data_IF_079621842381
#
_entry.id   IF_079621842381
#
_cell.length_a   1.000
_cell.length_b   1.000
_cell.length_c   1.000
_cell.angle_alpha   90.00
_cell.angle_beta   90.00
_cell.angle_gamma   90.00
#
_symmetry.space_group_name_H-M   'P 1'
#
loop_
_entity.id
_entity.type
_entity.pdbx_description
1 polymer ?
#
# COMPACT_ATOMS: atom_id res chain seq x y z
N UNK A 1 -3.50 -49.40 -4.15
CA UNK A 1 -4.93 -49.24 -2.93
C UNK A 1 -3.71 -48.49 -2.12
N UNK A 2 -4.05 -47.57 -2.31
CA UNK A 2 -3.41 -45.83 -1.44
C UNK A 2 -4.48 -44.59 -1.44
N UNK A 3 -4.70 -44.80 -0.10
CA UNK A 3 -5.73 -44.11 0.20
C UNK A 3 -5.61 -42.35 0.43
N UNK A 4 -6.33 -41.13 -0.19
CA UNK A 4 -5.97 -39.88 -0.01
C UNK A 4 -6.96 -39.80 0.89
N UNK A 5 -6.05 -38.90 1.82
CA UNK A 5 -6.70 -38.11 2.70
C UNK A 5 -7.30 -36.99 2.18
N UNK A 6 -8.92 -36.92 3.20
CA UNK A 6 -9.77 -36.03 2.70
C UNK A 6 -9.84 -34.69 2.68
N UNK A 7 -10.54 -34.15 1.96
CA UNK A 7 -10.71 -32.66 1.69
C UNK A 7 -11.42 -32.27 3.48
N UNK A 8 -10.62 -31.46 3.95
CA UNK A 8 -11.03 -30.73 5.35
C UNK A 8 -11.93 -30.03 4.90
N UNK A 9 -13.19 -30.05 5.37
CA UNK A 9 -14.41 -28.55 5.33
C UNK A 9 -13.77 -27.87 6.26
N UNK A 10 -13.51 -26.58 6.20
CA UNK A 10 -13.71 -25.49 6.74
C UNK A 10 -14.99 -25.45 7.53
N UNK A 11 -14.93 -25.50 8.54
CA UNK A 11 -16.00 -25.32 9.70
C UNK A 11 -15.87 -24.09 9.84
N UNK A 12 -17.49 -23.64 9.61
CA UNK A 12 -18.10 -22.26 10.05
C UNK A 12 -18.12 -21.80 11.12
N UNK A 13 -17.27 -21.56 12.06
CA UNK A 13 -17.00 -21.10 13.02
C UNK A 13 -18.06 -19.88 13.03
N UNK A 14 -19.21 -20.37 13.63
CA UNK A 14 -20.36 -19.50 14.44
C UNK A 14 -20.27 -20.01 16.15
N UNK A 15 -19.10 -19.09 16.44
CA UNK A 15 -19.65 -18.66 17.69
C UNK A 15 -20.16 -17.43 18.07
N UNK A 16 -21.51 -17.59 18.69
CA UNK A 16 -22.00 -16.37 19.17
C UNK A 16 -21.34 -16.03 20.36
N UNK A 17 -20.48 -14.60 20.30
CA UNK A 17 -20.09 -13.74 21.46
C UNK A 17 -21.33 -13.47 22.06
N UNK A 18 -21.90 -13.94 22.30
CA UNK A 18 -23.10 -13.72 23.16
C UNK A 18 -23.04 -13.67 24.62
N UNK A 19 -23.90 -12.58 25.37
CA UNK A 19 -23.59 -12.87 27.04
C UNK A 19 -21.80 -12.13 27.58
N UNK A 20 -21.52 -11.30 27.44
CA UNK A 20 -20.99 -10.76 28.63
C UNK A 20 -21.93 -9.49 29.25
N UNK A 21 -22.93 -9.97 30.18
CA UNK A 21 -23.65 -8.66 30.71
C UNK A 21 -22.52 -7.68 30.89
N UNK A 22 -22.02 -6.38 30.82
CA UNK A 22 -22.09 -5.45 30.98
C UNK A 22 -22.47 -4.28 30.89
N UNK A 23 -23.09 -3.59 31.87
CA UNK A 23 -24.06 -1.91 31.74
C UNK A 23 -22.89 -1.12 31.17
N UNK A 24 -23.62 -0.69 30.42
CA UNK A 24 -22.90 0.42 29.24
C UNK A 24 -22.60 1.94 30.60
N UNK A 25 -21.52 1.79 30.88
CA UNK A 25 -21.04 3.46 30.95
C UNK A 25 -21.08 4.40 30.06
N UNK A 26 -21.54 5.38 30.32
CA UNK A 26 -21.68 6.30 29.09
C UNK A 26 -20.81 7.28 28.44
N UNK A 27 -19.08 6.68 28.22
CA UNK A 27 -18.53 7.11 27.76
C UNK A 27 -17.95 6.60 26.84
N UNK A 28 -16.79 6.41 26.52
CA UNK A 28 -15.62 6.14 25.10
C UNK A 28 -15.71 4.16 24.90
N UNK A 29 -16.40 3.43 26.21
CA UNK A 29 -16.88 2.01 25.83
C UNK A 29 -17.62 2.07 25.01
N UNK A 30 -18.31 2.30 24.83
CA UNK A 30 -19.66 1.94 23.88
C UNK A 30 -19.37 2.56 22.61
N UNK A 31 -18.21 3.55 22.10
CA UNK A 31 -17.73 3.97 20.91
C UNK A 31 -16.77 2.44 19.97
N UNK A 32 -16.19 2.30 21.60
CA UNK A 32 -15.60 0.76 21.30
C UNK A 32 -16.06 -0.61 20.91
N UNK A 33 -17.32 -0.98 21.49
CA UNK A 33 -18.19 -1.46 21.43
C UNK A 33 -19.06 -1.45 20.31
N UNK A 34 -19.35 -0.61 19.72
CA UNK A 34 -19.70 -0.23 18.20
C UNK A 34 -18.82 -0.46 17.38
N UNK A 35 -17.51 -0.50 17.08
CA UNK A 35 -16.30 -0.93 16.58
C UNK A 35 -16.22 -2.79 16.23
N UNK A 36 -16.84 -3.15 17.24
CA UNK A 36 -16.47 -4.99 17.03
C UNK A 36 -16.24 -5.49 15.77
N UNK A 37 -17.36 -5.78 15.30
CA UNK A 37 -17.86 -6.47 13.99
C UNK A 37 -16.64 -5.37 12.90
N UNK A 38 -16.27 -4.29 12.82
CA UNK A 38 -15.02 -4.11 11.82
C UNK A 38 -13.56 -4.59 12.24
N UNK A 39 -13.73 -4.37 13.63
CA UNK A 39 -12.47 -5.18 14.23
C UNK A 39 -12.61 -6.25 14.16
N UNK A 40 -13.47 -7.29 13.87
CA UNK A 40 -13.28 -8.84 14.13
C UNK A 40 -12.65 -8.85 12.40
N UNK A 41 -13.88 -8.08 11.45
CA UNK A 41 -13.63 -8.19 9.81
C UNK A 41 -11.63 -8.18 10.13
N UNK A 42 -11.38 -6.88 10.54
CA UNK A 42 -10.18 -6.19 10.69
C UNK A 42 -9.15 -7.63 10.72
N UNK A 43 -9.24 -8.13 11.82
CA UNK A 43 -8.51 -9.22 12.06
C UNK A 43 -8.54 -11.07 11.17
N UNK A 44 -9.98 -10.93 10.84
CA UNK A 44 -10.24 -11.49 9.98
C UNK A 44 -9.13 -11.62 8.36
N UNK A 45 -9.45 -10.57 7.84
CA UNK A 45 -8.50 -9.97 6.62
C UNK A 45 -7.25 -10.43 7.10
N UNK A 46 -6.40 -9.99 8.02
CA UNK A 46 -5.12 -10.22 8.18
C UNK A 46 -4.89 -10.99 8.33
N UNK A 47 -5.48 -12.46 9.19
CA UNK A 47 -5.49 -13.28 8.55
C UNK A 47 -5.27 -14.00 7.32
N UNK A 48 -6.52 -13.90 6.57
CA UNK A 48 -6.53 -14.33 4.96
C UNK A 48 -4.88 -14.02 4.11
N UNK A 49 -4.71 -12.27 4.57
CA UNK A 49 -3.67 -11.62 3.76
C UNK A 49 -2.21 -12.99 4.00
N UNK A 50 -2.27 -12.93 4.88
CA UNK A 50 -1.11 -14.21 5.54
C UNK A 50 -1.29 -15.53 5.05
N UNK A 51 -2.46 -15.77 5.14
CA UNK A 51 -3.29 -17.35 4.29
C UNK A 51 -2.41 -17.58 2.35
N UNK A 52 -3.36 -15.92 1.79
CA UNK A 52 -2.71 -16.26 0.47
C UNK A 52 -1.24 -16.09 0.14
N UNK A 53 -0.78 -15.04 1.05
CA UNK A 53 1.06 -15.34 0.40
C UNK A 53 1.72 -16.27 0.78
N UNK A 54 1.00 -17.18 1.99
CA UNK A 54 1.78 -18.72 2.35
C UNK A 54 1.39 -19.46 1.57
N UNK A 55 0.51 -19.26 1.01
CA UNK A 55 0.02 -20.54 -0.40
C UNK A 55 0.94 -20.46 -1.43
N UNK A 56 1.13 -19.28 -1.65
CA UNK A 56 2.39 -18.71 -2.91
C UNK A 56 3.69 -18.72 -2.41
N UNK A 57 4.27 -19.47 -1.25
CA UNK A 57 5.41 -19.73 -1.03
C UNK A 57 5.94 -18.08 -0.58
N UNK A 58 5.17 -16.77 -0.08
CA UNK A 58 6.11 -15.69 0.20
C UNK A 58 6.51 -15.90 1.66
N UNK A 59 7.93 -15.54 2.16
CA UNK A 59 8.14 -15.78 3.70
C UNK A 59 7.87 -14.78 3.83
N UNK A 60 6.87 -14.84 5.24
CA UNK A 60 6.66 -13.56 6.19
C UNK A 60 7.99 -13.38 7.12
N UNK A 61 8.34 -11.95 6.93
CA UNK A 61 9.56 -11.42 7.62
C UNK A 61 9.19 -10.07 8.66
N UNK A 62 9.74 -10.19 9.25
CA UNK A 62 10.02 -8.49 9.86
C UNK A 62 11.23 -7.74 10.37
N UNK A 63 10.75 -6.76 9.91
CA UNK A 63 12.28 -5.84 9.76
C UNK A 63 11.56 -4.57 10.94
N UNK A 64 13.21 -4.20 11.48
CA UNK A 64 12.84 -3.18 12.58
C UNK A 64 12.13 -2.00 12.35
N UNK A 65 10.81 -1.51 13.08
CA UNK A 65 10.27 -0.28 13.51
C UNK A 65 11.29 1.41 13.69
N UNK A 66 12.30 0.54 14.22
CA UNK A 66 12.97 2.23 15.14
C UNK A 66 14.50 1.93 13.45
N UNK A 67 13.94 2.74 12.85
CA UNK A 67 15.64 2.73 11.51
C UNK A 67 16.50 3.92 12.04
N UNK A 68 17.61 3.84 11.29
CA UNK A 68 18.74 4.72 11.16
C UNK A 68 18.60 5.81 10.32
N UNK A 69 18.16 5.72 8.93
CA UNK A 69 17.70 6.34 8.11
C UNK A 69 16.63 5.76 7.54
N UNK A 70 15.37 6.54 6.89
CA UNK A 70 14.58 6.51 6.52
C UNK A 70 14.87 6.81 5.01
N UNK A 71 13.48 6.39 3.77
CA UNK A 71 14.32 6.44 2.58
C UNK A 71 14.04 8.19 2.39
N UNK A 72 15.10 9.19 1.59
CA UNK A 72 15.10 10.35 1.70
C UNK A 72 13.29 10.72 0.41
N UNK A 73 12.36 11.05 0.78
CA UNK A 73 11.06 10.97 -0.16
C UNK A 73 10.42 12.70 0.06
N UNK A 74 10.21 13.17 -0.50
CA UNK A 74 10.26 14.69 -0.85
C UNK A 74 9.04 15.26 0.32
N UNK A 75 7.78 14.58 0.30
CA UNK A 75 6.75 14.74 0.44
C UNK A 75 6.19 13.72 1.96
N UNK A 76 7.47 12.43 1.86
CA UNK A 76 7.02 11.33 3.26
C UNK A 76 8.10 12.29 4.40
N UNK A 77 7.27 12.46 5.45
CA UNK A 77 7.77 12.93 6.61
C UNK A 77 7.99 11.59 7.84
N UNK A 78 9.46 11.17 8.35
CA UNK A 78 9.40 10.30 9.10
C UNK A 78 9.48 10.93 10.81
N UNK A 79 8.95 10.36 11.87
CA UNK A 79 8.39 10.68 12.71
C UNK A 79 10.35 10.32 13.48
N UNK A 80 10.40 11.19 14.15
CA UNK A 80 12.20 11.27 14.64
C UNK A 80 11.86 10.49 16.35
N UNK A 81 12.86 9.48 16.42
CA UNK A 81 12.86 8.92 17.80
C UNK A 81 14.11 9.31 18.32
N UNK A 82 14.71 10.19 19.04
CA UNK A 82 15.62 10.50 19.41
C UNK A 82 17.03 10.36 18.29
N UNK A 83 17.98 9.63 18.04
CA UNK A 83 18.86 10.19 17.04
C UNK A 83 18.61 8.77 15.84
N UNK A 84 17.03 8.24 15.91
CA UNK A 84 16.62 7.21 15.07
C UNK A 84 15.17 7.67 14.51
N UNK A 85 14.87 7.00 13.91
CA UNK A 85 12.84 7.71 12.64
C UNK A 85 12.71 6.19 13.20
N UNK A 86 11.10 6.52 13.44
CA UNK A 86 10.02 5.08 13.42
C UNK A 86 10.18 5.00 11.66
N UNK A 87 9.95 3.58 11.30
CA UNK A 87 9.92 3.78 9.59
C UNK A 87 8.60 4.10 8.89
N UNK A 88 8.84 4.93 7.57
CA UNK A 88 7.83 5.18 6.99
C UNK A 88 7.35 3.89 5.99
N UNK A 89 7.91 3.11 5.77
CA UNK A 89 8.24 2.01 4.97
C UNK A 89 8.90 1.03 5.15
N UNK A 90 8.80 -0.40 5.92
CA UNK A 90 9.90 -1.72 5.47
C UNK A 90 10.63 -1.45 4.33
N UNK A 91 10.45 -1.07 3.21
CA UNK A 91 11.05 -1.02 1.74
C UNK A 91 12.65 -0.99 1.73
N UNK A 92 13.10 0.16 2.70
CA UNK A 92 14.78 -0.36 2.46
C UNK A 92 15.01 -1.75 2.80
N UNK A 93 14.75 -2.24 3.92
CA UNK A 93 15.06 -2.92 4.67
C UNK A 93 14.92 -4.88 3.93
N UNK A 94 13.31 -4.47 3.50
CA UNK A 94 12.75 -5.63 2.44
C UNK A 94 13.96 -5.96 1.14
N UNK A 95 14.04 -4.88 0.32
CA UNK A 95 15.17 -5.06 -0.72
C UNK A 95 16.68 -5.57 -0.07
N UNK A 96 16.66 -4.78 0.83
CA UNK A 96 18.37 -5.51 1.54
C UNK A 96 17.99 -7.54 1.82
N UNK A 97 16.94 -7.66 1.79
CA UNK A 97 16.71 -9.41 1.88
C UNK A 97 17.13 -9.89 0.62
N UNK A 98 15.72 -9.15 -0.18
CA UNK A 98 16.35 -9.47 -2.46
C UNK A 98 17.47 -9.74 -2.27
N UNK A 99 18.45 -8.87 -2.20
CA UNK A 99 19.82 -8.37 -2.52
C UNK A 99 20.57 -10.14 -1.53
N UNK A 100 20.17 -10.42 -0.36
CA UNK A 100 20.63 -11.53 0.58
C UNK A 100 19.89 -13.21 0.00
N UNK A 101 18.96 -12.85 -1.27
CA UNK A 101 18.65 -14.46 -2.03
C UNK A 101 17.49 -14.81 -1.85
N UNK A 102 16.47 -13.99 -0.58
CA UNK A 102 15.07 -14.02 -0.47
C UNK A 102 14.27 -13.51 -1.93
N UNK A 103 13.77 -14.63 -2.37
CA UNK A 103 13.24 -14.35 -3.48
C UNK A 103 11.55 -14.05 -3.29
N UNK A 104 11.14 -13.71 -2.72
CA UNK A 104 9.51 -13.85 -2.24
C UNK A 104 9.21 -13.16 -1.05
N UNK A 105 9.17 -12.08 -0.75
CA UNK A 105 8.76 -11.70 0.70
C UNK A 105 7.84 -10.46 0.87
N UNK A 106 6.57 -11.08 2.06
CA UNK A 106 6.15 -10.23 2.89
C UNK A 106 6.07 -10.00 4.18
N UNK A 107 5.32 -8.52 4.61
CA UNK A 107 5.64 -8.46 5.91
C UNK A 107 4.10 -6.97 5.85
N UNK A 108 3.46 -7.52 7.08
CA UNK A 108 2.30 -6.65 7.57
C UNK A 108 3.12 -6.08 8.67
N UNK A 109 3.13 -4.44 9.16
CA UNK A 109 3.62 -3.85 10.05
C UNK A 109 2.88 -3.07 9.91
N UNK A 110 3.40 -1.78 10.98
CA UNK A 110 3.50 -0.78 11.61
C UNK A 110 3.98 0.63 10.60
N UNK A 111 3.36 1.46 10.01
CA UNK A 111 4.37 2.44 9.53
C UNK A 111 4.08 3.92 10.31
N UNK A 112 4.48 4.34 9.85
CA UNK A 112 4.50 5.83 10.97
C UNK A 112 4.86 7.02 10.14
N UNK A 113 4.30 8.24 9.82
CA UNK A 113 4.47 9.22 8.39
C UNK A 113 4.03 10.75 9.66
N UNK A 114 4.73 11.77 9.98
CA UNK A 114 4.56 12.71 10.45
C UNK A 114 3.51 13.73 10.02
N UNK A 115 2.53 14.37 10.76
CA UNK A 115 1.85 15.31 10.30
C UNK A 115 0.46 14.55 9.18
N UNK A 116 0.45 13.32 8.69
CA UNK A 116 -0.54 12.78 8.12
C UNK A 116 -1.61 12.23 8.95
N UNK A 117 -2.78 12.84 8.70
CA UNK A 117 -3.91 13.10 9.25
C UNK A 117 -5.20 13.66 8.55
N UNK A 118 -5.90 12.82 8.33
CA UNK A 118 -7.19 13.05 7.82
C UNK A 118 -8.49 11.63 7.58
N UNK A 119 -9.62 11.97 6.82
CA UNK A 119 -10.20 11.06 6.51
C UNK A 119 -9.36 9.84 6.49
N UNK A 120 -8.69 9.39 5.39
CA UNK A 120 -8.12 8.25 4.57
C UNK A 120 -6.18 8.40 5.27
N UNK A 121 -6.00 8.83 6.31
CA UNK A 121 -4.84 9.23 7.05
C UNK A 121 -4.25 8.86 8.19
N UNK A 122 -3.82 8.62 9.01
CA UNK A 122 -3.05 8.22 10.16
C UNK A 122 -1.87 8.63 10.47
N UNK A 123 -1.18 8.77 11.14
CA UNK A 123 0.36 9.23 11.67
C UNK A 123 0.70 8.20 11.85
N UNK A 124 -0.19 6.95 12.48
CA UNK A 124 0.67 5.67 12.62
C UNK A 124 -0.70 4.46 11.81
N UNK A 125 -0.31 3.76 10.73
CA UNK A 125 -1.11 3.03 10.06
C UNK A 125 -0.41 1.32 9.93
N UNK A 126 -1.00 0.49 9.58
CA UNK A 126 -0.98 -0.42 8.94
C UNK A 126 -0.76 -0.86 7.30
N UNK A 127 0.55 -1.14 7.31
CA UNK A 127 0.38 -1.10 5.94
C UNK A 127 1.03 -3.15 5.63
N UNK A 128 0.72 -3.32 3.93
CA UNK A 128 1.40 -4.70 3.79
C UNK A 128 2.42 -4.44 2.45
N UNK A 129 3.25 -5.16 2.57
CA UNK A 129 4.57 -4.84 1.39
C UNK A 129 4.37 -6.18 0.88
N UNK A 130 4.80 -6.67 -0.09
CA UNK A 130 5.48 -7.68 -0.71
C UNK A 130 6.26 -7.30 -1.81
N UNK A 131 6.98 -8.40 -2.40
CA UNK A 131 8.20 -8.06 -3.17
C UNK A 131 8.43 -9.91 -3.86
N UNK A 132 8.71 -9.37 -5.21
CA UNK A 132 9.24 -11.01 -6.00
C UNK A 132 10.17 -10.35 -7.08
N UNK A 133 10.94 -11.15 -6.68
CA UNK A 133 12.54 -11.62 -7.76
C UNK A 133 12.12 -12.13 -9.10
N UNK A 134 12.71 -12.04 -10.02
CA UNK A 134 12.09 -11.80 -11.57
C UNK A 134 10.99 -11.71 -12.31
N UNK A 135 9.90 -10.47 -11.62
CA UNK A 135 8.95 -9.86 -12.32
C UNK A 135 8.97 -8.65 -11.77
N UNK A 136 7.87 -8.00 -12.81
CA UNK A 136 8.18 -6.49 -13.28
C UNK A 136 6.66 -6.39 -12.51
N UNK A 137 6.00 -4.73 -12.38
CA UNK A 137 4.95 -4.28 -12.42
C UNK A 137 4.07 -4.95 -12.89
N UNK A 138 3.83 -5.46 -14.03
CA UNK A 138 2.69 -5.93 -14.38
C UNK A 138 2.28 -7.64 -13.77
N UNK A 139 2.85 -7.97 -13.40
CA UNK A 139 2.75 -9.23 -12.73
C UNK A 139 1.96 -9.24 -11.27
N UNK A 140 2.58 -7.75 -10.51
CA UNK A 140 1.79 -7.30 -9.37
C UNK A 140 0.49 -6.86 -9.45
N UNK A 141 0.10 -6.22 -10.43
CA UNK A 141 -1.07 -6.05 -11.05
C UNK A 141 -1.91 -7.43 -10.88
N UNK A 142 -1.54 -8.26 -11.48
CA UNK A 142 -2.08 -9.69 -11.27
C UNK A 142 -2.60 -10.49 -10.27
N UNK A 143 -1.54 -9.96 -9.23
CA UNK A 143 -1.08 -10.38 -7.59
C UNK A 143 -2.50 -9.92 -7.07
N UNK A 144 -2.49 -8.22 -7.41
CA UNK A 144 -3.26 -7.54 -6.75
C UNK A 144 -4.84 -7.95 -7.05
N UNK A 145 -5.33 -8.17 -8.31
CA UNK A 145 -6.26 -9.20 -8.60
C UNK A 145 -6.67 -9.89 -8.04
N UNK A 146 -5.80 -10.73 -7.63
CA UNK A 146 -5.87 -12.29 -6.77
C UNK A 146 -6.14 -11.81 -5.62
N UNK A 147 -5.60 -10.95 -4.80
CA UNK A 147 -5.53 -11.02 -3.30
C UNK A 147 -6.81 -10.22 -3.32
N UNK A 148 -6.86 -9.00 -3.82
CA UNK A 148 -8.11 -8.93 -3.63
C UNK A 148 -9.82 -9.60 -3.74
N UNK A 149 -9.43 -10.43 -5.05
CA UNK A 149 -10.94 -10.92 -5.37
C UNK A 149 -11.04 -12.50 -4.11
N UNK A 150 -9.65 -12.89 -4.00
CA UNK A 150 -9.60 -13.95 -2.92
C UNK A 150 -10.31 -13.28 -1.44
N UNK A 151 -10.16 -12.15 -0.87
CA UNK A 151 -9.97 -11.35 0.01
C UNK A 151 -11.67 -11.48 0.24
N UNK A 152 -12.63 -10.86 -0.78
CA UNK A 152 -13.96 -10.48 -0.98
C UNK A 152 -14.44 -11.64 -1.12
N UNK A 153 -14.39 -12.86 -1.64
CA UNK A 153 -14.62 -14.13 -1.63
C UNK A 153 -14.42 -14.93 -0.33
N UNK A 154 -13.64 -15.05 0.15
CA UNK A 154 -13.25 -15.76 1.39
C UNK A 154 -14.69 -14.72 2.38
N UNK A 155 -14.26 -13.25 2.66
CA UNK A 155 -15.13 -13.03 3.83
C UNK A 155 -16.41 -12.92 3.77
N UNK A 156 -16.70 -12.63 2.10
CA UNK A 156 -18.13 -12.32 2.09
C UNK A 156 -18.93 -13.05 0.76
N UNK A 157 -18.36 -14.25 0.70
CA UNK A 157 -18.80 -15.16 -0.76
C UNK A 157 -19.34 -14.95 -2.05
N UNK A 158 -18.46 -13.42 -2.27
CA UNK A 158 -18.25 -12.86 -3.60
C UNK A 158 -17.29 -11.86 -3.87
N UNK A 159 -17.64 -11.49 -5.24
CA UNK A 159 -16.54 -10.91 -5.77
C UNK A 159 -17.03 -9.33 -5.91
N UNK A 160 -17.68 -8.80 -5.58
CA UNK A 160 -18.12 -7.44 -5.17
C UNK A 160 -18.25 -6.87 -3.73
N UNK A 161 -18.46 -5.70 -3.61
CA UNK A 161 -18.58 -4.86 -2.32
C UNK A 161 -19.33 -3.80 -2.63
N UNK A 162 -20.14 -3.36 -1.33
CA UNK A 162 -20.77 -1.49 -1.80
C UNK A 162 -19.64 -0.74 -1.04
N UNK A 163 -19.36 0.34 -1.52
CA UNK A 163 -18.81 1.28 -0.88
C UNK A 163 -19.27 2.86 -1.26
N UNK A 164 -19.79 3.96 -0.50
CA UNK A 164 -20.02 4.31 0.14
C UNK A 164 -21.31 4.99 -1.12
N UNK A 165 -22.64 3.97 -1.01
CA UNK A 165 -23.28 4.11 -2.21
C UNK A 165 -23.35 3.15 -3.75
N UNK A 166 -22.34 3.19 -4.12
CA UNK A 166 -21.71 2.13 -5.32
C UNK A 166 -21.38 1.00 -5.09
N UNK A 167 -21.53 -0.10 -5.67
CA UNK A 167 -21.40 -1.39 -6.25
C UNK A 167 -20.16 -1.66 -6.86
N UNK A 168 -19.07 -1.77 -6.42
CA UNK A 168 -17.84 -2.02 -6.75
C UNK A 168 -17.09 -4.08 -7.43
N UNK A 169 -17.20 -3.71 -8.10
CA UNK A 169 -17.26 -5.48 -8.77
C UNK A 169 -15.25 -5.40 -8.73
N UNK A 170 -14.81 -6.59 -8.55
CA UNK A 170 -13.89 -7.27 -8.09
C UNK A 170 -13.19 -8.13 -9.42
N UNK A 171 -14.50 -8.90 -10.28
CA UNK A 171 -14.34 -9.87 -11.32
C UNK A 171 -13.93 -8.96 -12.31
N UNK A 172 -12.80 -10.23 -13.15
CA UNK A 172 -12.31 -9.47 -14.14
C UNK A 172 -12.62 -9.39 -15.90
N UNK A 173 -12.17 -8.05 -16.38
CA UNK A 173 -10.62 -7.08 -16.59
C UNK A 173 -11.18 -6.09 -15.61
N UNK A 174 -9.94 -5.86 -14.70
CA UNK A 174 -9.92 -4.40 -14.46
C UNK A 174 -9.34 -3.61 -15.30
N UNK A 175 -9.69 -2.29 -14.93
CA UNK A 175 -9.13 -1.21 -15.67
C UNK A 175 -7.79 -0.78 -16.14
N UNK A 176 -7.01 -0.78 -16.71
CA UNK A 176 -5.74 -0.26 -16.62
C UNK A 176 -5.53 0.76 -17.61
N UNK A 177 -5.50 2.23 -16.83
CA UNK A 177 -5.47 2.89 -17.27
C UNK A 177 -4.20 4.18 -17.13
N UNK A 178 -3.15 4.42 -18.32
CA UNK A 178 -2.15 5.14 -18.21
C UNK A 178 -2.29 6.38 -17.83
N UNK A 179 -1.53 6.79 -17.02
CA UNK A 179 -1.37 8.38 -16.13
C UNK A 179 -1.91 9.42 -17.90
N UNK A 180 -0.64 9.13 -18.57
CA UNK A 180 -1.08 10.45 -20.08
C UNK A 180 -2.32 10.15 -20.42
N UNK A 181 -3.17 9.07 -20.54
CA UNK A 181 -4.98 8.97 -20.76
C UNK A 181 -5.47 9.29 -19.78
N UNK A 182 -5.17 9.04 -18.52
CA UNK A 182 -5.70 9.86 -17.17
C UNK A 182 -5.96 11.45 -17.19
N UNK A 183 -4.82 11.99 -17.68
CA UNK A 183 -4.80 13.22 -17.44
C UNK A 183 -5.26 14.23 -18.94
N UNK A 184 -5.89 13.22 -19.95
CA UNK A 184 -6.46 13.61 -21.12
C UNK A 184 -8.09 13.70 -21.21
N UNK A 185 -8.51 12.44 -20.03
CA UNK A 185 -9.48 11.94 -20.03
C UNK A 185 -10.03 13.50 -19.04
N UNK A 186 -9.47 13.43 -18.01
CA UNK A 186 -10.00 13.98 -16.28
C UNK A 186 -9.61 14.90 -16.00
N UNK A 187 -8.28 15.40 -16.72
CA UNK A 187 -7.72 16.47 -15.88
C UNK A 187 -7.64 17.56 -16.79
N UNK A 188 -7.86 17.51 -18.20
CA UNK A 188 -8.22 18.34 -19.04
C UNK A 188 -6.96 19.06 -19.88
N UNK A 189 -5.81 18.36 -19.20
CA UNK A 189 -4.06 18.89 -19.83
C UNK A 189 -3.59 17.89 -19.97
N UNK A 190 -2.56 17.68 -21.21
CA UNK A 190 -1.91 16.81 -20.71
C UNK A 190 -0.46 16.69 -19.83
N UNK A 191 0.04 15.19 -19.62
CA UNK A 191 1.10 15.47 -18.22
C UNK A 191 1.97 16.06 -18.19
N UNK A 192 2.80 16.66 -19.40
CA UNK A 192 3.69 17.44 -20.00
C UNK A 192 3.44 18.63 -19.35
N UNK A 193 2.44 19.37 -20.21
CA UNK A 193 1.79 20.60 -19.39
C UNK A 193 1.37 20.66 -17.68
N UNK A 194 1.18 19.69 -17.09
CA UNK A 194 0.93 19.34 -15.87
C UNK A 194 2.13 19.75 -14.92
N UNK A 195 3.00 18.83 -15.60
CA UNK A 195 4.50 18.99 -15.45
C UNK A 195 4.94 20.23 -15.18
N UNK A 196 4.81 21.06 -16.24
CA UNK A 196 5.62 22.32 -16.55
C UNK A 196 5.05 23.00 -15.58
N UNK A 197 3.61 23.40 -15.41
CA UNK A 197 3.27 24.08 -14.50
C UNK A 197 2.89 23.64 -12.74
N UNK A 198 3.76 22.94 -13.09
CA UNK A 198 3.80 22.65 -11.18
C UNK A 198 2.52 22.14 -10.58
N UNK A 199 1.59 21.24 -11.37
CA UNK A 199 0.57 21.44 -10.84
C UNK A 199 -0.14 19.73 -11.09
N UNK A 200 1.01 18.75 -11.21
CA UNK A 200 0.37 17.59 -11.57
C UNK A 200 -0.53 16.86 -10.56
N UNK A 201 0.02 16.71 -9.05
CA UNK A 201 -0.66 16.47 -7.78
C UNK A 201 -2.13 16.90 -7.52
N UNK A 202 -1.86 18.27 -7.95
CA UNK A 202 -3.45 18.87 -7.84
C UNK A 202 -4.24 18.35 -8.69
N UNK A 203 -4.19 18.13 -9.97
CA UNK A 203 -4.75 17.76 -11.08
C UNK A 203 -5.28 16.31 -10.78
N UNK A 204 -4.09 15.36 -10.80
CA UNK A 204 -4.40 14.01 -9.84
C UNK A 204 -5.56 13.77 -8.79
N UNK A 205 -5.19 14.38 -7.69
CA UNK A 205 -5.65 14.65 -6.65
C UNK A 205 -7.44 15.09 -6.88
N UNK A 206 -7.55 15.90 -7.34
CA UNK A 206 -8.61 17.31 -7.06
C UNK A 206 -9.28 16.46 -8.51
N UNK A 207 -9.34 16.15 -9.60
CA UNK A 207 -9.88 15.87 -11.19
C UNK A 207 -9.57 14.19 -11.87
N UNK A 208 -8.40 13.71 -11.12
CA UNK A 208 -8.50 12.27 -11.56
C UNK A 208 -9.12 11.17 -10.69
N UNK A 209 -8.13 11.32 -9.88
CA UNK A 209 -8.79 9.95 -8.28
C UNK A 209 -9.87 10.08 -8.19
N UNK A 210 -10.87 10.71 -8.12
CA UNK A 210 -12.35 10.97 -7.86
C UNK A 210 -12.85 10.22 -9.03
N UNK A 211 -12.25 9.41 -9.95
CA UNK A 211 -13.13 8.71 -11.02
C UNK A 211 -12.25 7.89 -11.32
N UNK A 212 -11.49 7.11 -10.43
CA UNK A 212 -10.93 6.44 -10.38
C UNK A 212 -11.51 4.86 -9.53
N UNK A 213 -11.55 3.72 -10.13
CA UNK A 213 -12.12 2.90 -9.59
C UNK A 213 -13.20 2.75 -8.55
N UNK A 214 -14.47 3.33 -9.50
CA UNK A 214 -15.44 3.64 -9.14
C UNK A 214 -16.48 2.50 -9.31
N UNK A 215 -16.39 1.86 -10.64
CA UNK A 215 -17.16 0.73 -10.67
C UNK A 215 -16.59 -0.59 -10.15
N UNK A 216 -15.11 -0.51 -10.79
CA UNK A 216 -13.86 -1.65 -10.49
C UNK A 216 -12.81 -1.08 -10.69
N UNK A 217 -12.24 -1.86 -9.71
CA UNK A 217 -10.74 -1.45 -9.39
C UNK A 217 -9.85 -0.82 -10.74
N UNK A 218 -9.36 0.57 -10.87
CA UNK A 218 -8.47 0.86 -11.93
C UNK A 218 -6.96 0.79 -11.38
N UNK A 219 -6.08 0.47 -12.44
CA UNK A 219 -4.60 0.43 -12.32
C UNK A 219 -4.55 1.83 -12.75
N UNK A 220 -4.29 2.99 -12.76
CA UNK A 220 -3.58 4.16 -12.63
C UNK A 220 -2.10 3.83 -13.41
N UNK A 221 -1.20 3.58 -14.78
CA UNK A 221 -0.08 3.23 -14.41
C UNK A 221 1.02 3.82 -15.62
N UNK A 222 2.03 3.66 -15.50
CA UNK A 222 2.99 4.28 -16.52
C UNK A 222 3.35 5.43 -16.05
N UNK A 223 3.58 5.86 -14.96
CA UNK A 223 3.95 7.34 -14.67
C UNK A 223 5.22 7.98 -15.17
N UNK A 224 5.15 9.52 -15.19
CA UNK A 224 6.46 10.54 -15.72
C UNK A 224 7.75 10.11 -14.87
N UNK A 225 9.14 9.62 -15.29
CA UNK A 225 10.02 9.32 -15.17
C UNK A 225 10.21 10.24 -13.82
N UNK A 226 10.12 11.79 -13.71
CA UNK A 226 10.23 13.01 -13.30
C UNK A 226 9.45 12.16 -12.06
N UNK A 227 8.80 11.31 -11.95
CA UNK A 227 7.92 11.21 -11.08
C UNK A 227 8.09 9.44 -10.25
N UNK A 228 9.40 9.01 -10.63
CA UNK A 228 9.33 7.27 -10.47
C UNK A 228 9.50 6.98 -9.16
N UNK A 229 9.73 8.09 -8.87
CA UNK A 229 10.27 7.70 -7.29
C UNK A 229 11.23 6.31 -6.93
N UNK A 230 10.99 5.45 -6.42
CA UNK A 230 12.18 4.25 -6.28
C UNK A 230 12.11 2.94 -7.14
N UNK A 231 11.17 3.09 -8.43
CA UNK A 231 10.94 3.03 -9.76
C UNK A 231 11.97 2.93 -10.89
N UNK A 232 12.15 1.62 -11.20
CA UNK A 232 12.81 2.07 -12.89
C UNK A 232 12.18 2.03 -13.89
N UNK A 233 12.81 3.33 -14.84
CA UNK A 233 12.13 3.43 -16.46
C UNK A 233 11.98 2.15 -17.46
N UNK A 234 11.05 2.52 -18.01
CA UNK A 234 10.52 1.73 -19.03
C UNK A 234 11.94 1.54 -20.19
N UNK A 235 12.41 0.11 -20.45
CA UNK A 235 13.86 0.52 -21.74
C UNK A 235 12.88 0.49 -23.03
N UNK A 236 11.53 0.34 -23.42
CA UNK A 236 11.22 1.11 -24.40
C UNK A 236 10.61 2.20 -24.85
N UNK A 237 10.44 3.02 -23.56
CA UNK A 237 10.44 4.82 -22.96
C UNK A 237 10.66 5.15 -22.29
N UNK A 238 11.94 5.77 -21.68
CA UNK A 238 12.82 6.21 -20.61
C UNK A 238 11.86 7.50 -20.00
N UNK A 239 10.89 7.97 -20.72
CA UNK A 239 10.52 8.81 -20.19
C UNK A 239 9.33 8.45 -19.10
N UNK A 240 8.73 7.11 -19.14
CA UNK A 240 7.97 6.52 -18.42
C UNK A 240 8.44 5.83 -17.52
N UNK A 241 8.07 5.76 -16.00
CA UNK A 241 8.26 4.63 -15.00
C UNK A 241 7.74 3.12 -14.75
N UNK A 242 7.94 2.60 -14.94
CA UNK A 242 7.26 1.01 -14.20
C UNK A 242 6.46 1.28 -12.92
N UNK A 243 5.87 1.85 -13.08
CA UNK A 243 4.81 2.23 -11.84
C UNK A 243 3.57 2.45 -11.61
N UNK A 244 2.39 1.77 -10.96
CA UNK A 244 1.55 1.67 -10.84
C UNK A 244 0.79 2.16 -9.40
N UNK A 245 -0.38 2.77 -9.36
CA UNK A 245 -1.20 2.99 -8.72
C UNK A 245 -2.27 1.91 -8.34
N UNK A 246 -3.06 1.60 -7.74
CA UNK A 246 -4.35 0.73 -7.82
C UNK A 246 -5.45 1.70 -6.89
N UNK A 247 -6.45 2.19 -7.73
CA UNK A 247 -7.45 2.75 -7.30
C UNK A 247 -8.93 2.11 -6.49
N UNK A 248 -9.49 2.49 -6.01
CA UNK A 248 -10.91 1.77 -5.60
C UNK A 248 -11.72 2.99 -5.11
N UNK A 249 -13.12 2.69 -5.82
CA UNK A 249 -13.60 3.92 -4.84
C UNK A 249 -13.50 5.61 -4.76
N UNK A 250 -12.30 5.91 -5.42
CA UNK A 250 -11.85 7.25 -5.73
C UNK A 250 -10.54 7.06 -4.66
N UNK A 251 -10.04 5.90 -3.78
CA UNK A 251 -8.99 5.62 -2.87
C UNK A 251 -8.12 5.49 -3.16
N UNK A 252 -6.58 6.01 -3.36
CA UNK A 252 -5.29 5.04 -3.70
C UNK A 252 -5.28 4.26 -2.37
N UNK A 253 -5.14 2.53 -2.92
CA UNK A 253 -5.37 1.35 -2.09
C UNK A 253 -3.89 0.65 -1.78
N UNK A 254 -3.07 1.00 -3.16
CA UNK A 254 -1.70 0.61 -3.19
C UNK A 254 -1.04 1.39 -4.50
N UNK A 255 0.40 1.55 -3.94
CA UNK A 255 1.64 2.03 -5.01
C UNK A 255 2.71 0.77 -5.28
N UNK A 256 3.14 0.45 -6.70
CA UNK A 256 4.00 -0.66 -6.88
C UNK A 256 5.02 -0.17 -7.84
N UNK A 257 5.86 -0.83 -8.21
CA UNK A 257 6.60 -0.84 -9.10
C UNK A 257 7.76 -1.64 -9.87
N UNK A 258 8.25 -2.01 -10.53
CA UNK A 258 9.57 -2.63 -10.71
C UNK A 258 10.57 -1.78 -10.16
N UNK A 259 11.50 -2.31 -9.36
CA UNK A 259 12.72 -1.37 -8.33
C UNK A 259 13.63 -1.16 -9.65
N UNK A 260 14.11 -0.03 -8.82
CA UNK A 260 15.20 0.26 -9.32
C UNK A 260 16.38 -0.44 -8.92
N UNK A 261 17.59 -0.95 -9.52
CA UNK A 261 18.43 -1.92 -8.93
C UNK A 261 19.69 -1.32 -9.49
N UNK A 262 19.92 -0.13 -9.76
CA UNK A 262 20.96 0.82 -10.27
C UNK A 262 21.47 1.34 -9.10
N UNK A 263 22.55 1.04 -8.45
CA UNK A 263 22.76 1.68 -7.40
C UNK A 263 23.19 3.23 -7.19
N UNK A 264 23.51 3.48 -8.60
CA UNK A 264 24.25 5.32 -8.89
C UNK A 264 23.14 5.64 -9.14
N UNK A 265 22.08 5.57 -10.00
CA UNK A 265 21.07 6.39 -10.48
C UNK A 265 20.14 6.42 -9.02
N UNK A 266 20.12 5.18 -8.24
CA UNK A 266 19.30 5.10 -6.74
C UNK A 266 20.11 6.67 -6.13
N UNK A 267 21.57 6.56 -5.85
CA UNK A 267 21.81 7.70 -5.13
C UNK A 267 21.69 8.91 -5.37
N UNK A 268 21.66 8.94 -6.67
CA UNK A 268 21.35 10.60 -7.47
C UNK A 268 20.07 11.09 -7.54
N UNK A 269 18.92 9.76 -7.16
CA UNK A 269 17.36 10.09 -6.48
C UNK A 269 17.24 10.60 -4.88
N UNK A 270 18.12 10.08 -4.58
CA UNK A 270 18.37 10.56 -3.19
C UNK A 270 18.58 11.63 -2.96
N UNK A 271 20.07 11.89 -3.62
CA UNK A 271 20.60 13.35 -3.52
C UNK A 271 19.82 14.53 -3.77
N UNK A 272 19.38 13.99 -4.91
CA UNK A 272 17.50 15.03 -5.18
C UNK A 272 16.55 15.60 -4.54
N UNK A 273 16.12 14.36 -3.69
CA UNK A 273 15.20 14.20 -2.84
C UNK A 273 15.71 14.76 -1.59
N UNK A 274 17.04 15.02 -0.95
CA UNK A 274 17.30 15.52 -0.17
C UNK A 274 17.63 17.08 -0.13
N UNK A 275 18.05 17.07 -1.24
CA UNK A 275 18.21 18.85 -1.66
C UNK A 275 16.55 19.36 -1.90
N UNK A 276 15.59 18.76 -2.26
CA UNK A 276 14.64 19.46 -2.23
C UNK A 276 13.86 19.65 -0.78
N UNK A 277 14.17 18.44 0.33
CA UNK A 277 14.02 18.90 1.31
C UNK A 277 14.40 19.91 2.43
N UNK A 278 15.68 19.91 2.27
CA UNK A 278 16.27 21.32 2.59
C UNK A 278 16.07 22.34 1.55
N UNK A 279 15.51 21.89 0.53
CA UNK A 279 15.14 23.80 -0.20
C UNK A 279 13.68 23.97 0.94
N UNK A 280 13.31 23.17 1.18
CA UNK A 280 11.69 23.02 2.22
C UNK A 280 12.20 23.18 3.41
N UNK A 281 13.13 23.64 3.55
CA UNK A 281 13.42 24.26 5.36
C UNK A 281 13.69 22.88 6.13
N UNK A 282 13.18 22.04 5.54
CA UNK A 282 13.34 20.44 6.49
C UNK A 282 14.86 20.00 6.97
N UNK A 283 15.39 18.87 7.89
CA UNK A 283 16.45 18.79 7.83
C UNK A 283 16.84 17.31 6.76
N UNK A 284 17.44 17.07 6.48
CA UNK A 284 17.84 15.59 5.67
C UNK A 284 17.98 14.66 6.33
N UNK A 285 17.25 13.47 6.11
CA UNK A 285 17.90 11.97 7.05
C UNK A 285 19.54 12.34 7.11
N UNK A 286 19.71 10.95 7.78
CA UNK A 286 21.27 10.39 7.08
C UNK A 286 20.60 9.45 6.29
N UNK A 287 22.27 9.23 5.58
CA UNK A 287 22.38 8.47 4.67
C UNK A 287 22.19 7.32 4.39
N UNK A 288 21.33 6.72 3.71
CA UNK A 288 21.14 5.00 3.69
C UNK A 288 21.86 4.06 2.88
N UNK A 289 23.27 4.27 3.42
CA UNK A 289 24.46 3.55 2.87
C UNK A 289 24.15 2.26 3.09
N UNK A 290 23.77 1.95 3.46
CA UNK A 290 23.98 0.39 3.40
C UNK A 290 22.90 -0.69 2.42
N UNK A 291 21.81 0.05 2.37
CA UNK A 291 20.83 0.34 1.09
C UNK A 291 21.68 0.65 -0.07
N UNK A 292 22.23 1.53 -0.70
CA UNK A 292 22.54 1.79 -1.35
C UNK A 292 23.87 0.44 -2.16
N UNK A 293 24.52 0.34 -1.42
CA UNK A 293 25.24 -0.53 -0.93
C UNK A 293 24.98 -2.13 -1.60
N UNK A 294 24.05 -2.35 -0.88
CA UNK A 294 23.02 -4.00 -1.22
C UNK A 294 22.18 -4.07 -2.91
N UNK A 295 22.35 -2.76 -3.31
CA UNK A 295 21.38 -2.71 -4.87
C UNK A 295 21.92 -3.51 -5.21
N UNK A 296 23.41 -3.46 -5.59
CA UNK A 296 24.40 -3.62 -6.84
C UNK A 296 24.39 -5.73 -6.41
N UNK A 297 23.52 -6.35 -5.82
CA UNK A 297 23.20 -7.40 -5.10
C UNK A 297 22.05 -8.19 -5.48
N UNK A 298 20.87 -6.75 -5.38
CA UNK A 298 19.60 -6.72 -6.10
C UNK A 298 19.30 -7.11 -6.84
N UNK A 299 18.57 -8.83 -7.47
CA UNK A 299 18.31 -8.81 -8.82
C UNK A 299 17.11 -8.16 -9.16
N UNK A 300 16.56 -8.10 -10.77
CA UNK A 300 15.57 -7.32 -11.16
C UNK A 300 14.44 -8.02 -9.84
N UNK A 301 13.31 -6.91 -9.96
CA UNK A 301 12.20 -7.75 -8.76
C UNK A 301 11.01 -6.04 -8.89
N UNK A 302 9.95 -6.31 -8.32
CA UNK A 302 9.00 -5.82 -8.35
C UNK A 302 8.33 -6.03 -6.45
N UNK A 303 8.03 -4.92 -6.48
CA UNK A 303 7.23 -4.93 -4.76
C UNK A 303 6.49 -3.42 -5.21
N UNK A 304 5.66 -3.64 -4.21
CA UNK A 304 4.14 -3.12 -3.64
C UNK A 304 3.90 -2.96 -2.35
N UNK A 305 3.43 -1.53 -1.89
CA UNK A 305 2.64 -1.59 -0.61
C UNK A 305 1.33 -1.28 -1.05
N UNK A 306 0.58 -1.90 0.11
CA UNK A 306 -0.26 -1.60 -0.03
C UNK A 306 -1.40 -1.26 1.74
N UNK A 307 -2.07 -0.21 1.90
CA UNK A 307 -2.80 0.39 2.76
C UNK A 307 -4.06 -0.18 3.32
N UNK A 308 -3.55 -1.10 4.35
CA UNK A 308 -4.09 -2.31 5.21
C UNK A 308 -5.65 -1.46 5.73
N UNK A 309 -5.19 -0.12 6.18
CA UNK A 309 -6.42 0.29 7.03
C UNK A 309 -7.45 1.18 5.52
N UNK A 310 -7.10 1.59 4.72
CA UNK A 310 -7.94 1.40 3.47
C UNK A 310 -8.87 0.44 2.75
N UNK A 311 -8.13 -0.71 3.18
CA UNK A 311 -8.55 -1.84 2.06
C UNK A 311 -9.50 -2.05 3.67
N UNK A 312 -9.59 -1.83 4.72
CA UNK A 312 -10.80 -2.44 5.60
C UNK A 312 -11.64 -1.42 5.42
N UNK A 313 -11.19 -0.35 5.13
CA UNK A 313 -12.64 0.93 5.21
C UNK A 313 -13.35 0.75 4.05
N UNK A 314 -12.86 0.44 2.93
CA UNK A 314 -13.36 0.22 1.65
C UNK A 314 -14.57 -0.71 2.10
N UNK A 315 -13.71 -2.13 2.25
CA UNK A 315 -14.43 -3.81 2.48
C UNK A 315 -15.45 -3.61 3.42
N UNK A 316 -15.40 -3.13 4.54
CA UNK A 316 -16.63 -2.47 5.53
C UNK A 316 -17.39 -1.25 5.48
N UNK A 317 -17.29 -0.57 4.29
CA UNK A 317 -18.30 0.66 3.85
C UNK A 317 -17.89 1.79 5.20
N UNK A 318 -16.67 1.97 5.34
CA UNK A 318 -16.57 3.54 5.64
C UNK A 318 -15.97 4.25 5.49
N UNK A 319 -16.27 5.44 5.94
CA UNK A 319 -15.80 6.57 5.44
C UNK A 319 -14.56 7.24 6.12
N UNK A 320 -14.52 6.61 7.26
CA UNK A 320 -13.11 7.15 7.54
C UNK A 320 -12.12 6.16 8.43
N UNK A 321 -10.99 6.13 7.77
CA UNK A 321 -9.58 5.37 8.30
C UNK A 321 -9.92 4.89 10.32
N UNK A 322 -10.61 6.29 10.68
CA UNK A 322 -10.97 6.28 12.18
C UNK A 322 -11.74 5.04 12.69
N UNK A 323 -12.52 4.56 11.73
CA UNK A 323 -13.80 3.77 12.14
C UNK A 323 -13.46 2.30 12.14
N UNK A 324 -11.99 2.26 11.49
CA UNK A 324 -11.57 1.09 11.62
C UNK A 324 -10.03 -0.04 12.35
N UNK A 325 -10.14 1.35 12.98
CA UNK A 325 -8.56 1.20 13.67
C UNK A 325 -9.40 1.61 15.63
N UNK A 326 -8.82 0.52 16.77
CA UNK A 326 -9.65 0.42 17.64
C UNK A 326 -9.49 2.23 18.32
N UNK A 327 -8.38 2.38 18.02
CA UNK A 327 -8.29 4.22 18.90
C UNK A 327 -7.37 4.89 17.90
N UNK A 328 -8.13 5.85 17.04
CA UNK A 328 -7.98 6.97 16.49
C UNK A 328 -6.99 8.08 17.99
N UNK A 329 -6.04 8.58 16.80
CA UNK A 329 -5.14 9.28 17.73
C UNK A 329 -5.56 10.25 18.89
N UNK A 330 -6.66 10.89 18.63
CA UNK A 330 -7.45 12.16 19.66
C UNK A 330 -8.11 11.08 20.29
N UNK A 331 -8.63 9.90 20.40
CA UNK A 331 -8.99 9.28 21.55
C UNK A 331 -8.42 8.55 22.30
N UNK A 332 -6.79 8.20 22.53
CA UNK A 332 -5.70 8.29 23.35
C UNK A 332 -5.67 9.14 24.55
#
# INVERSE_FOLDING_TARGET
>A
MTEHPGTGTVGRFKKNFSDCGMDPHPSETWKLAGKRDILRIRGELLHFIRLFFRERHYLEVETPVLIPAPAPEPHIDAVACGDRYLQTSPELCMKRLLAAGYPRLFQVCRCFREAERGSRHLPEFTMLEWYAVERDYLFLMDECEALLRFLSGTLYGKEEFAYQGRSIRLSPPWERLSVEDAFRMYGGLSVREALAEDCFDEVLVSRIEPNLGTERPTFLYDYPAELASLARTKEADPRLAERFELYLGGIELANAFSELIDPREQALRFEEAQQQQIASGKRPYPWPGRFIEALSAMPPSAGIALGVDRLVMLLTNQASVDDVVAFPPETL
#
